data_IF_611140293250
#
_entry.id   IF_611140293250
#
_cell.length_a   1.000
_cell.length_b   1.000
_cell.length_c   1.000
_cell.angle_alpha   90.00
_cell.angle_beta   90.00
_cell.angle_gamma   90.00
#
_symmetry.space_group_name_H-M   'P 1'
#
loop_
_entity.id
_entity.type
_entity.pdbx_description
1 polymer ?
#
# COMPACT_ATOMS: atom_id res chain seq x y z
N UNK A 1 12.38 8.89 4.99
CA UNK A 1 11.28 8.88 3.81
C UNK A 1 10.95 7.52 3.30
N UNK A 2 10.05 7.00 3.48
CA UNK A 2 9.64 5.21 3.30
C UNK A 2 10.37 4.65 1.60
N UNK A 3 11.01 3.69 1.62
CA UNK A 3 11.48 3.14 0.72
C UNK A 3 10.61 2.10 -0.07
N UNK A 4 10.37 2.25 -1.10
CA UNK A 4 9.37 0.99 -1.74
C UNK A 4 10.13 0.06 -2.32
N UNK A 5 10.27 -1.26 -1.88
CA UNK A 5 11.06 -2.57 -1.67
C UNK A 5 11.25 -3.08 -2.99
N UNK A 6 10.46 -2.84 -3.94
CA UNK A 6 10.50 -3.25 -5.32
C UNK A 6 11.18 -2.47 -6.45
N UNK A 7 11.33 -1.33 -6.16
CA UNK A 7 12.05 -0.22 -7.13
C UNK A 7 13.13 0.59 -6.22
N UNK A 8 13.37 0.59 -5.24
CA UNK A 8 14.27 0.97 -4.29
C UNK A 8 14.01 2.17 -4.57
N UNK A 9 12.64 2.77 -4.67
CA UNK A 9 12.52 4.37 -4.62
C UNK A 9 12.00 4.88 -3.42
N UNK A 10 12.69 5.97 -2.86
CA UNK A 10 12.39 6.38 -1.84
C UNK A 10 11.27 7.74 -2.54
N UNK A 11 10.02 7.52 -1.56
CA UNK A 11 9.16 8.14 -1.72
C UNK A 11 8.07 8.89 -0.53
N UNK A 12 7.92 10.33 -1.04
CA UNK A 12 7.10 10.75 0.16
C UNK A 12 6.07 10.48 0.71
N UNK A 13 5.37 10.70 1.86
CA UNK A 13 3.91 10.47 2.91
C UNK A 13 3.15 10.52 1.92
N UNK A 14 3.20 12.00 1.21
CA UNK A 14 2.07 12.24 0.51
C UNK A 14 1.96 11.22 -1.01
N UNK A 15 2.72 10.64 -1.37
CA UNK A 15 2.77 9.64 -2.81
C UNK A 15 2.21 8.15 -1.97
N UNK A 16 2.86 7.63 -1.23
CA UNK A 16 2.46 6.31 -0.40
C UNK A 16 0.99 6.72 -0.34
N UNK A 17 0.26 8.08 0.29
CA UNK A 17 -0.92 7.84 0.68
C UNK A 17 -1.80 7.71 -0.82
N UNK A 18 -1.57 8.78 -2.04
CA UNK A 18 -2.36 8.94 -3.03
C UNK A 18 -2.41 7.17 -3.36
N UNK A 19 -1.04 6.68 -3.72
CA UNK A 19 -0.79 5.14 -4.07
C UNK A 19 -1.57 4.56 -3.04
N UNK A 20 -1.62 4.30 -1.92
CA UNK A 20 -2.78 3.66 -1.11
C UNK A 20 -3.94 3.62 -1.60
N UNK A 21 -4.25 4.32 -1.50
CA UNK A 21 -6.33 5.38 -2.51
C UNK A 21 -6.43 4.70 -3.36
N UNK A 22 -5.17 4.98 -4.50
CA UNK A 22 -5.52 4.54 -5.93
C UNK A 22 -5.79 2.74 -6.03
N UNK A 23 -4.85 1.87 -4.53
CA UNK A 23 -4.68 0.44 -4.47
C UNK A 23 -6.34 0.00 -3.95
N UNK A 24 -6.73 0.73 -3.26
CA UNK A 24 -8.15 0.16 -2.58
C UNK A 24 -8.88 0.55 -2.86
N UNK A 25 -9.20 1.83 -4.07
CA UNK A 25 -10.14 2.22 -5.48
C UNK A 25 -10.28 0.41 -6.36
N UNK A 26 -9.09 0.48 -6.74
CA UNK A 26 -9.07 -1.39 -7.54
C UNK A 26 -10.06 -2.25 -6.73
N UNK A 27 -9.96 -2.20 -5.88
CA UNK A 27 -10.39 -3.52 -5.33
C UNK A 27 -12.22 -3.65 -5.58
N UNK A 28 -12.13 -4.93 -5.93
CA UNK A 28 -13.47 -5.44 -6.62
C UNK A 28 -14.79 -6.21 -5.66
N UNK A 29 -14.40 -5.51 -4.16
CA UNK A 29 -15.61 -6.06 -3.33
C UNK A 29 -15.82 -7.13 -3.16
N UNK A 30 -14.36 -8.22 -3.36
CA UNK A 30 -14.92 -9.63 -3.26
C UNK A 30 -15.46 -10.13 -1.89
N UNK A 31 -16.42 -11.30 -2.01
CA UNK A 31 -17.79 -11.60 -1.52
C UNK A 31 -16.58 -12.53 0.34
N UNK A 32 -15.52 -12.86 -0.29
CA UNK A 32 -14.50 -13.49 0.71
C UNK A 32 -13.21 -12.74 0.55
N UNK A 33 -13.51 -11.46 1.75
CA UNK A 33 -12.05 -10.94 1.78
C UNK A 33 -10.94 -11.84 2.44
N UNK A 34 -9.89 -11.94 1.84
CA UNK A 34 -8.73 -12.59 2.46
C UNK A 34 -7.71 -11.72 2.57
N UNK A 35 -6.89 -11.65 3.29
CA UNK A 35 -5.51 -11.31 3.75
C UNK A 35 -4.25 -11.52 2.53
N UNK A 36 -4.84 -12.91 1.84
CA UNK A 36 -4.19 -13.37 0.61
C UNK A 36 -4.18 -12.50 -0.49
N UNK A 37 -4.98 -11.89 -0.58
CA UNK A 37 -5.79 -10.96 -2.01
C UNK A 37 -4.35 -9.68 -2.14
N UNK A 38 -4.03 -10.40 -3.69
CA UNK A 38 -2.64 -9.21 -3.97
C UNK A 38 -3.03 -7.71 -3.64
N UNK A 39 -4.31 -7.44 -3.88
CA UNK A 39 -4.81 -6.03 -3.16
C UNK A 39 -4.34 -5.80 -1.75
N UNK A 40 -5.12 -6.43 -1.00
CA UNK A 40 -4.99 -6.42 0.47
C UNK A 40 -3.51 -6.22 0.83
N UNK A 41 -2.74 -7.17 -0.21
CA UNK A 41 -1.33 -7.44 0.31
C UNK A 41 -0.34 -6.06 0.15
N UNK A 42 -0.53 -5.46 -1.02
CA UNK A 42 -0.60 -4.17 -1.69
C UNK A 42 -0.85 -3.10 -0.69
N UNK A 43 -1.97 -3.07 -0.49
CA UNK A 43 -2.29 -1.82 0.52
C UNK A 43 -1.56 -2.19 1.43
N UNK A 44 -1.80 -3.33 2.48
CA UNK A 44 -0.73 -3.12 3.69
C UNK A 44 0.86 -2.68 3.75
N UNK A 45 1.33 -3.42 2.32
CA UNK A 45 2.66 -3.09 2.51
C UNK A 45 2.95 -1.15 2.37
N UNK A 46 2.19 -0.47 1.54
CA UNK A 46 2.16 1.05 1.37
C UNK A 46 1.96 1.45 2.75
N UNK A 47 0.40 1.16 3.58
CA UNK A 47 0.33 1.60 5.02
C UNK A 47 1.37 1.32 5.54
N UNK A 48 2.00 0.20 5.58
CA UNK A 48 3.74 -0.01 6.81
C UNK A 48 4.72 1.46 6.40
N UNK A 49 4.50 1.31 4.73
CA UNK A 49 5.41 2.80 4.72
C UNK A 49 5.00 3.79 5.18
N UNK A 50 3.85 4.09 5.70
CA UNK A 50 3.16 4.99 6.14
C UNK A 50 3.74 5.10 8.05
N UNK A 51 3.59 4.00 8.68
CA UNK A 51 3.98 4.24 9.62
C UNK A 51 5.62 3.57 10.18
N UNK A 52 6.11 3.48 9.30
CA UNK A 52 7.60 3.64 9.29
C UNK A 52 8.45 5.24 9.68
N UNK A 53 8.01 5.89 10.81
CA UNK A 53 8.64 7.04 11.34
C UNK A 53 8.83 6.46 13.42
N UNK A 54 10.18 6.84 13.92
CA UNK A 54 10.25 6.85 14.98
C UNK A 54 9.42 7.31 15.62
#
# INVERSE_FOLDING_TARGET
>A
MPVWKYSNKSLTKEKARESLVAVKSACFNCENHSNDCAISKTAGEIKAMMETEP
#
